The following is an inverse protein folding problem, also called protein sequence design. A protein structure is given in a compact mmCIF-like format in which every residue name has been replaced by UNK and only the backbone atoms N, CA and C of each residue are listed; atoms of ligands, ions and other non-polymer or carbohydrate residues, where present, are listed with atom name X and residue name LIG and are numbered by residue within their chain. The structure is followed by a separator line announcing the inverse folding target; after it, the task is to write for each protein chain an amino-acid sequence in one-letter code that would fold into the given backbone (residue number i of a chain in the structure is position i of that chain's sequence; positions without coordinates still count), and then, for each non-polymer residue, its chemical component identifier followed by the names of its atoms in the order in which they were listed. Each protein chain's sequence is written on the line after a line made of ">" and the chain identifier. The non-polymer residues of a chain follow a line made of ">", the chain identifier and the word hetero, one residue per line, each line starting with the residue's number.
data_IF_023560933400
#
_entry.id   IF_023560933400
#
_cell.length_a   1.000
_cell.length_b   1.000
_cell.length_c   1.000
_cell.angle_alpha   90.00
_cell.angle_beta   90.00
_cell.angle_gamma   90.00
#
_symmetry.space_group_name_H-M   'P 1'
#
loop_
_entity.id
_entity.type
_entity.pdbx_description
1 polymer ?
#
# COMPACT_ATOMS: atom_id res chain seq x y z
N UNK A 1 -0.81 16.34 -20.91
CA UNK A 1 0.00 15.93 -19.65
C UNK A 1 0.43 14.11 -19.24
N UNK A 2 1.36 13.77 -18.37
CA UNK A 2 1.40 12.18 -18.36
C UNK A 2 0.24 11.73 -17.63
N UNK A 3 -0.11 10.49 -17.93
CA UNK A 3 -0.36 9.49 -17.33
C UNK A 3 -0.27 8.49 -16.85
N UNK A 4 -0.57 7.85 -15.66
CA UNK A 4 -0.08 7.01 -14.66
C UNK A 4 -0.88 5.67 -15.07
N UNK A 5 -0.48 4.74 -15.38
CA UNK A 5 -1.15 3.30 -15.53
C UNK A 5 -0.45 2.23 -15.21
N UNK A 6 -1.67 1.53 -14.22
CA UNK A 6 -1.03 0.14 -13.87
C UNK A 6 -0.54 -1.16 -14.31
N UNK A 7 0.49 -1.53 -13.97
CA UNK A 7 1.40 -2.06 -15.08
C UNK A 7 0.93 -3.58 -15.01
N UNK A 8 -0.27 -4.30 -13.62
CA UNK A 8 -0.67 -5.24 -14.29
C UNK A 8 -1.87 -5.35 -14.53
N UNK A 9 -2.57 -4.03 -14.36
CA UNK A 9 -4.21 -3.93 -14.38
C UNK A 9 -4.73 -2.16 -15.56
N UNK A 10 -3.79 -2.60 -16.22
CA UNK A 10 -4.22 -0.89 -17.13
C UNK A 10 -5.43 -0.58 -17.63
N UNK A 11 -6.87 -1.09 -17.36
CA UNK A 11 -8.11 -0.86 -17.13
C UNK A 11 -8.39 0.12 -16.18
N UNK A 12 -7.74 -0.29 -14.86
CA UNK A 12 -8.14 0.30 -13.56
C UNK A 12 -6.96 1.57 -13.32
N UNK A 13 -7.75 2.40 -12.54
CA UNK A 13 -6.89 3.78 -12.18
C UNK A 13 -5.19 3.41 -11.53
N UNK A 14 -4.21 3.73 -12.08
CA UNK A 14 -3.15 4.13 -10.80
C UNK A 14 -3.66 4.85 -9.85
N UNK A 15 -3.01 4.36 -8.42
CA UNK A 15 -3.33 4.81 -7.21
C UNK A 15 -2.07 4.27 -6.34
N UNK A 16 -1.87 5.18 -5.00
CA UNK A 16 -1.01 5.26 -4.52
C UNK A 16 -1.58 4.96 -3.08
N UNK A 17 -0.99 3.85 -2.28
CA UNK A 17 -1.78 3.49 -0.39
C UNK A 17 0.10 3.48 0.56
N UNK A 18 -0.62 3.70 1.49
CA UNK A 18 -0.07 3.32 2.60
C UNK A 18 0.60 2.21 2.71
N UNK A 19 1.38 1.69 3.25
CA UNK A 19 1.52 -0.05 3.45
C UNK A 19 2.35 -0.04 4.50
N UNK A 20 3.06 -0.90 5.18
CA UNK A 20 4.18 -1.77 6.38
C UNK A 20 4.85 -3.10 6.37
N UNK A 21 5.64 -3.26 6.52
CA UNK A 21 5.86 -4.48 6.35
C UNK A 21 6.88 -4.86 7.32
N UNK A 22 6.81 -6.25 7.87
CA UNK A 22 7.32 -7.06 8.71
C UNK A 22 9.06 -6.72 8.35
N UNK A 23 9.82 -7.25 9.48
CA UNK A 23 11.28 -7.75 9.47
C UNK A 23 11.17 -8.83 9.20
N UNK A 24 11.94 -9.30 7.65
CA UNK A 24 11.97 -10.85 8.22
C UNK A 24 11.02 -11.78 6.86
N UNK A 25 10.18 -10.55 5.60
CA UNK A 25 9.36 -11.03 5.05
C UNK A 25 10.09 -11.67 3.40
N UNK A 26 10.01 -12.91 3.31
CA UNK A 26 10.02 -13.54 2.36
C UNK A 26 8.97 -13.38 0.75
N UNK A 27 8.29 -12.11 0.83
CA UNK A 27 7.57 -12.26 -0.28
C UNK A 27 6.78 -13.32 -1.00
N UNK A 28 6.81 -14.20 -0.01
CA UNK A 28 6.09 -15.47 -0.98
C UNK A 28 4.80 -15.93 -0.86
N UNK A 29 4.12 -14.44 0.62
CA UNK A 29 2.98 -14.79 0.53
C UNK A 29 2.28 -16.01 1.26
N UNK A 30 2.71 -16.58 1.61
CA UNK A 30 2.71 -18.39 1.93
C UNK A 30 2.65 -18.37 3.63
N UNK A 31 1.71 -19.37 4.33
CA UNK A 31 1.92 -19.43 5.60
C UNK A 31 2.22 -18.55 6.63
N UNK A 32 2.77 -18.09 7.30
CA UNK A 32 2.98 -16.98 8.77
C UNK A 32 3.34 -15.81 7.63
N UNK A 33 3.62 -15.59 6.62
CA UNK A 33 4.33 -14.71 5.40
C UNK A 33 3.40 -14.07 4.65
N UNK A 34 1.78 -14.51 4.64
CA UNK A 34 0.47 -13.95 4.33
C UNK A 34 0.38 -12.67 5.35
N UNK A 35 0.95 -12.47 6.55
CA UNK A 35 1.03 -11.81 7.48
C UNK A 35 1.59 -10.44 8.05
N UNK A 36 2.79 -10.61 6.92
CA UNK A 36 3.89 -9.73 6.97
C UNK A 36 3.41 -8.36 6.09
N UNK A 37 2.63 -8.44 5.45
CA UNK A 37 2.65 -7.02 4.99
C UNK A 37 1.17 -6.40 4.75
N UNK A 38 0.95 -5.28 5.34
CA UNK A 38 -0.17 -4.72 5.47
C UNK A 38 -0.09 -3.64 4.69
N UNK A 39 -2.07 -3.19 3.80
CA UNK A 39 -1.92 -2.25 3.30
C UNK A 39 -3.37 -1.49 3.85
N UNK A 40 -3.32 -0.21 3.30
CA UNK A 40 -3.99 0.58 4.08
C UNK A 40 -5.66 0.40 3.59
N UNK A 41 -6.61 1.01 4.62
CA UNK A 41 -8.07 0.31 4.13
C UNK A 41 -8.12 1.09 2.66
N UNK A 42 -8.86 0.48 1.68
CA UNK A 42 -9.91 0.95 0.82
C UNK A 42 -9.89 2.73 0.53
N UNK A 43 -10.33 3.25 1.72
CA UNK A 43 -10.79 4.65 1.71
C UNK A 43 -9.18 5.65 1.82
N UNK A 44 -8.23 4.78 1.82
CA UNK A 44 -6.86 5.53 2.16
C UNK A 44 -6.22 5.25 1.01
N UNK A 45 -6.78 4.63 -0.13
CA UNK A 45 -6.21 4.11 -1.59
C UNK A 45 -6.58 5.54 -2.78
N UNK A 46 -5.49 5.99 -2.77
CA UNK A 46 -5.42 7.58 -3.61
C UNK A 46 -5.75 7.35 -4.87
N UNK A 47 -5.92 7.81 -6.04
CA UNK A 47 -5.82 8.12 -7.23
C UNK A 47 -4.28 8.71 -7.36
N UNK A 48 -3.48 8.44 -8.45
CA UNK A 48 -2.08 9.25 -9.17
C UNK A 48 -2.79 10.41 -10.29
N UNK A 49 -3.14 11.31 -9.31
CA UNK A 49 -3.47 12.62 -10.39
C UNK A 49 -2.78 13.90 -9.75
N UNK A 50 -2.61 14.91 -11.25
CA UNK A 50 -1.78 15.75 -10.51
C UNK A 50 -2.26 16.87 -9.34
N UNK A 51 -1.22 17.13 -8.63
CA UNK A 51 -1.39 18.13 -7.36
C UNK A 51 -1.01 17.49 -6.48
N UNK A 52 -0.91 18.31 -5.18
CA UNK A 52 -0.91 17.63 -3.83
C UNK A 52 -1.82 17.06 -3.35
N UNK A 53 -1.36 16.12 -2.36
CA UNK A 53 -2.03 15.14 -1.87
C UNK A 53 -1.83 15.04 -0.35
N UNK A 54 -2.75 15.04 0.37
CA UNK A 54 -2.74 13.69 1.83
C UNK A 54 -3.42 12.96 2.15
N UNK A 55 -2.48 11.76 2.51
CA UNK A 55 -2.75 10.36 2.80
C UNK A 55 -2.89 10.46 4.31
N UNK A 56 -4.31 10.30 5.47
CA UNK A 56 -3.97 10.16 6.39
C UNK A 56 -5.03 8.70 6.92
N UNK A 57 -4.14 7.81 7.63
CA UNK A 57 -4.70 6.66 7.90
C UNK A 57 -4.14 6.33 9.26
N UNK A 58 -5.04 5.61 10.39
CA UNK A 58 -4.73 4.79 11.78
C UNK A 58 -4.74 3.72 11.80
N UNK A 59 -3.90 3.15 12.56
CA UNK A 59 -3.35 2.05 12.62
C UNK A 59 -4.55 0.74 13.32
N UNK A 60 -5.85 2.01 13.55
CA UNK A 60 -6.79 1.31 14.29
C UNK A 60 -7.67 0.95 13.27
N UNK A 61 -7.61 1.25 12.29
CA UNK A 61 -8.46 0.88 10.99
C UNK A 61 -8.72 -0.49 10.25
N UNK A 62 -9.24 -0.35 9.42
CA UNK A 62 -9.24 -1.85 9.06
C UNK A 62 -7.85 -2.17 7.61
N UNK A 63 -6.97 -2.28 7.84
CA UNK A 63 -5.85 -2.66 7.18
C UNK A 63 -5.72 -4.14 6.58
N UNK A 64 -5.58 -4.50 5.34
CA UNK A 64 -5.62 -5.92 4.87
C UNK A 64 -3.87 -6.60 4.68
N UNK A 65 -4.08 -7.70 4.54
CA UNK A 65 -2.63 -8.23 4.09
C UNK A 65 -2.57 -8.47 2.58
N UNK A 66 -1.84 -9.18 2.47
CA UNK A 66 -0.86 -9.50 0.93
C UNK A 66 -2.58 -10.15 0.36
N UNK A 67 -3.32 -11.23 1.37
CA UNK A 67 -3.81 -12.07 0.63
C UNK A 67 -6.06 -11.24 0.58
N UNK A 68 -5.80 -9.92 0.86
CA UNK A 68 -6.83 -9.02 1.70
C UNK A 68 -7.67 -9.45 2.39
N UNK A 69 -6.97 -10.13 3.68
CA UNK A 69 -7.56 -10.61 4.29
C UNK A 69 -7.43 -9.58 5.65
N UNK A 70 -8.62 -8.77 6.47
CA UNK A 70 -8.55 -7.88 7.15
C UNK A 70 -7.97 -8.55 8.38
N UNK A 71 -7.78 -7.02 8.80
CA UNK A 71 -6.75 -7.37 10.69
C UNK A 71 -7.55 -7.15 11.94
N UNK A 72 -8.75 -7.30 11.79
CA UNK A 72 -10.28 -7.39 12.40
C UNK A 72 -10.09 -9.15 11.98
N UNK A 73 -10.00 -9.76 11.22
CA UNK A 73 -9.75 -11.62 10.86
C UNK A 73 -8.59 -12.05 11.68
N UNK A 74 -7.27 -11.82 11.20
CA UNK A 74 -6.00 -12.00 11.67
C UNK A 74 -5.42 -10.87 12.73
N UNK A 75 -6.15 -10.88 14.01
CA UNK A 75 -5.47 -9.62 14.72
C UNK A 75 -4.30 -10.04 15.31
N UNK A 76 -3.73 -11.33 15.55
CA UNK A 76 -2.30 -11.74 16.03
C UNK A 76 -1.49 -11.83 15.19
N UNK A 77 -1.57 -11.74 13.92
CA UNK A 77 -0.64 -11.14 12.88
C UNK A 77 -0.25 -10.20 12.48
N UNK A 78 -1.70 -9.23 13.04
CA UNK A 78 -1.43 -7.83 12.04
C UNK A 78 -0.58 -7.13 13.30
N UNK A 79 -0.84 -7.45 14.59
CA UNK A 79 -0.03 -6.77 15.70
C UNK A 79 0.84 -7.35 15.73
N UNK A 80 1.77 -8.75 15.39
CA UNK A 80 3.09 -8.68 15.53
C UNK A 80 3.82 -8.20 14.64
N UNK A 81 3.46 -7.79 12.99
CA UNK A 81 3.52 -7.03 11.96
C UNK A 81 3.91 -5.32 12.56
N UNK A 82 3.08 -4.58 13.42
CA UNK A 82 3.17 -3.70 14.00
C UNK A 82 4.39 -3.73 14.81
N UNK A 83 4.16 -4.54 15.42
CA UNK A 83 5.12 -4.64 16.56
C UNK A 83 6.75 -4.74 15.88
N UNK A 84 6.89 -5.21 14.87
CA UNK A 84 8.48 -5.94 14.52
C UNK A 84 8.66 -4.91 13.03
N UNK A 85 7.97 -3.89 12.77
CA UNK A 85 7.92 -3.63 11.67
C UNK A 85 9.18 -2.82 11.29
N UNK A 86 9.88 -2.76 9.75
CA UNK A 86 10.82 -2.91 9.62
C UNK A 86 11.10 -1.81 8.31
N UNK A 87 9.59 -1.72 7.76
CA UNK A 87 9.16 -0.57 6.61
C UNK A 87 8.02 0.10 6.67
N UNK A 88 7.89 1.18 6.08
CA UNK A 88 6.46 1.77 6.12
C UNK A 88 6.89 2.40 5.04
N UNK A 89 5.62 2.42 4.12
CA UNK A 89 6.13 3.11 2.67
C UNK A 89 5.14 3.25 1.58
N UNK A 90 5.09 3.87 0.54
CA UNK A 90 4.09 3.82 -0.10
C UNK A 90 4.17 2.93 -1.52
N UNK A 91 3.27 2.47 -1.52
CA UNK A 91 2.62 1.40 -2.88
C UNK A 91 2.00 1.90 -3.99
N UNK A 92 2.70 1.34 -5.45
CA UNK A 92 1.74 2.04 -6.69
C UNK A 92 1.34 0.65 -7.26
N UNK A 93 0.02 0.90 -7.53
CA UNK A 93 -0.50 0.04 -8.18
C UNK A 93 -1.55 0.23 -8.81
N UNK A 94 -2.71 -0.47 -8.76
CA UNK A 94 -4.76 -0.19 -9.03
C UNK A 94 -5.04 -0.43 -7.79
N UNK A 95 -6.34 0.00 -7.67
CA UNK A 95 -7.30 -0.84 -6.53
C UNK A 95 -7.13 -2.37 -6.03
N UNK A 96 -6.90 -2.77 -6.84
CA UNK A 96 -6.82 -4.51 -6.91
C UNK A 96 -5.22 -5.41 -6.79
N UNK A 97 -4.83 -4.45 -7.26
CA UNK A 97 -3.08 -4.87 -7.19
C UNK A 97 -2.10 -3.84 -7.13
N UNK A 98 -2.68 -3.37 -5.50
CA UNK A 98 -1.97 -2.30 -5.41
C UNK A 98 -0.42 -1.96 -4.39
N UNK A 99 0.46 -2.71 -5.12
CA UNK A 99 1.67 -2.53 -4.92
C UNK A 99 2.59 -3.14 -6.14
N UNK A 100 1.75 -3.88 -7.30
CA UNK A 100 1.97 -4.38 -8.88
C UNK A 100 2.79 -3.06 -9.95
N UNK A 101 2.86 -1.97 -9.15
CA UNK A 101 3.73 -0.97 -9.78
C UNK A 101 2.37 -0.43 -11.13
N UNK A 102 3.42 1.24 -11.42
CA UNK A 102 2.80 1.89 -12.33
C UNK A 102 3.89 2.64 -13.53
N UNK A 103 3.14 2.74 -14.51
CA UNK A 103 4.42 3.29 -15.23
C UNK A 103 3.74 4.88 -15.85
N UNK A 104 4.54 5.84 -16.71
CA UNK A 104 3.56 6.56 -17.13
C UNK A 104 4.07 7.23 -17.93
N UNK A 105 3.01 7.58 -19.41
CA UNK A 105 2.76 7.91 -20.90
C UNK A 105 3.95 9.15 -21.03
N UNK A 106 4.39 9.65 -19.98
CA UNK A 106 5.49 10.94 -20.51
C UNK A 106 6.04 11.56 -19.23
N UNK A 107 7.26 12.14 -19.41
CA UNK A 107 7.87 12.19 -18.33
C UNK A 107 7.02 13.11 -17.08
N UNK A 108 7.13 12.54 -15.42
CA UNK A 108 6.67 12.63 -14.72
C UNK A 108 7.24 12.84 -13.13
N UNK A 109 7.23 13.43 -12.46
CA UNK A 109 7.67 13.47 -11.02
C UNK A 109 6.44 13.41 -10.45
N UNK A 110 7.35 12.63 -9.23
CA UNK A 110 6.15 12.27 -7.79
C UNK A 110 7.07 12.83 -6.74
N UNK A 111 7.09 13.52 -5.40
CA UNK A 111 7.27 14.10 -4.71
C UNK A 111 7.04 13.52 -3.26
N UNK A 112 7.52 13.90 -2.26
CA UNK A 112 7.37 12.80 -1.16
C UNK A 112 7.52 14.14 -0.33
N UNK A 113 6.49 14.79 0.21
CA UNK A 113 6.45 16.15 0.97
C UNK A 113 7.32 16.17 2.19
N UNK A 114 6.21 14.99 3.00
CA UNK A 114 6.19 14.88 4.12
C UNK A 114 5.84 13.43 4.59
N UNK A 115 6.31 13.00 5.51
CA UNK A 115 5.93 11.61 5.85
C UNK A 115 6.41 11.86 7.37
N UNK A 116 4.68 11.38 8.36
CA UNK A 116 4.90 11.66 9.70
C UNK A 116 4.23 10.16 10.48
N UNK A 117 4.90 9.41 11.19
CA UNK A 117 4.06 8.63 11.67
C UNK A 117 3.97 9.11 13.26
N UNK A 118 2.75 9.49 13.90
CA UNK A 118 2.15 10.05 15.12
C UNK A 118 1.67 8.95 16.20
#
# INVERSE_FOLDING_TARGET
>A
GARFIPAESPSEPATVSLYFQQAGDNWSARGRYASYRWYAPAKAVFPLTPGEHIMTVRFDEKWTNVNGQPNNLIPAGYVSALENTARIGLAFGSPSRRSHGVFSTDSARFTLLSFQIK
#
